data_IF_348871609958
#
_entry.id   IF_348871609958
#
_cell.length_a   1.000
_cell.length_b   1.000
_cell.length_c   1.000
_cell.angle_alpha   90.00
_cell.angle_beta   90.00
_cell.angle_gamma   90.00
#
_symmetry.space_group_name_H-M   'P 1'
#
loop_
_entity.id
_entity.type
_entity.pdbx_description
1 polymer ?
#
# COMPACT_ATOMS: atom_id res chain seq x y z
N UNK A 1 -26.14 5.78 20.76
CA UNK A 1 -24.68 5.03 20.99
C UNK A 1 -23.75 5.99 19.50
N UNK A 2 -22.58 6.57 20.19
CA UNK A 2 -22.08 7.30 19.74
C UNK A 2 -20.91 6.26 18.50
N UNK A 3 -20.78 7.34 17.16
CA UNK A 3 -20.00 6.86 16.21
C UNK A 3 -18.93 6.97 16.25
N UNK A 4 -17.88 5.95 17.00
CA UNK A 4 -16.69 6.25 17.36
C UNK A 4 -15.92 6.60 16.36
N UNK A 5 -15.71 7.92 16.05
CA UNK A 5 -14.87 7.81 15.02
C UNK A 5 -13.53 8.07 15.24
N UNK A 6 -13.14 6.70 15.32
CA UNK A 6 -11.79 6.96 15.80
C UNK A 6 -10.38 7.00 15.24
N UNK A 7 -9.61 8.31 15.64
CA UNK A 7 -8.34 8.82 15.09
C UNK A 7 -7.41 7.86 14.37
N UNK A 8 -7.36 8.39 12.97
CA UNK A 8 -6.38 7.66 12.01
C UNK A 8 -5.46 7.27 12.91
N UNK A 9 -4.60 7.74 13.56
CA UNK A 9 -3.18 7.43 14.15
C UNK A 9 -3.43 6.18 15.20
N UNK A 10 -4.88 6.80 15.87
CA UNK A 10 -5.03 5.40 16.62
C UNK A 10 -4.98 3.79 15.92
N UNK A 11 -5.64 4.35 15.17
CA UNK A 11 -6.16 2.62 14.35
C UNK A 11 -4.71 2.45 13.67
N UNK A 12 -3.81 3.48 13.53
CA UNK A 12 -2.48 3.28 13.70
C UNK A 12 -1.41 2.33 13.76
N UNK A 13 -1.41 2.97 14.98
CA UNK A 13 -0.85 2.23 16.21
C UNK A 13 -1.16 1.23 16.53
N UNK A 14 -2.69 0.98 16.54
CA UNK A 14 -3.25 -0.54 16.87
C UNK A 14 -2.40 -1.56 15.83
N UNK A 15 -2.75 -1.23 14.40
CA UNK A 15 -2.28 -2.35 13.21
C UNK A 15 -0.90 -2.07 13.51
N UNK A 16 -0.03 -1.08 13.75
CA UNK A 16 1.79 -1.35 13.47
C UNK A 16 1.18 -2.28 15.32
N UNK A 17 0.79 -2.35 16.16
CA UNK A 17 0.80 -2.92 17.09
C UNK A 17 0.81 -4.08 17.13
N UNK A 18 -0.22 -4.72 16.38
CA UNK A 18 -0.85 -5.88 15.57
C UNK A 18 0.30 -6.73 14.72
N UNK A 19 0.94 -6.14 14.07
CA UNK A 19 2.48 -6.35 13.39
C UNK A 19 3.60 -6.90 13.80
N UNK A 20 3.43 -6.07 14.95
CA UNK A 20 4.80 -5.93 15.92
C UNK A 20 4.73 -7.19 16.85
N UNK A 21 3.73 -7.60 17.27
CA UNK A 21 3.22 -8.82 17.78
C UNK A 21 2.99 -9.99 16.80
N UNK A 22 3.08 -9.95 15.81
CA UNK A 22 3.26 -11.27 14.85
C UNK A 22 2.42 -11.30 13.84
N UNK A 23 1.01 -10.52 14.34
CA UNK A 23 0.04 -10.63 13.43
C UNK A 23 0.43 -10.20 11.72
N UNK A 24 -0.44 -10.84 10.91
CA UNK A 24 -0.58 -10.55 9.44
C UNK A 24 -0.61 -9.15 9.31
N UNK A 25 -0.38 -8.27 8.48
CA UNK A 25 -0.89 -7.03 7.66
C UNK A 25 -2.27 -7.26 6.97
N UNK A 26 -3.56 -7.05 7.84
CA UNK A 26 -5.06 -6.67 7.52
C UNK A 26 -5.52 -5.34 6.42
N UNK A 27 -5.22 -5.87 5.19
CA UNK A 27 -5.56 -4.43 4.56
C UNK A 27 -7.08 -4.32 4.84
N UNK A 28 -7.09 -3.17 5.82
CA UNK A 28 -8.84 -2.88 6.11
C UNK A 28 -9.11 -1.76 5.02
N UNK A 29 -10.29 -1.21 4.74
CA UNK A 29 -11.37 -1.11 3.71
C UNK A 29 -11.35 0.18 4.71
N UNK A 30 -10.06 0.81 5.41
CA UNK A 30 -10.44 1.85 5.87
C UNK A 30 -9.85 3.41 4.72
N UNK A 31 -11.14 3.98 4.38
CA UNK A 31 -11.13 4.94 3.27
C UNK A 31 -10.00 5.73 3.91
N UNK A 32 -9.86 6.15 4.83
CA UNK A 32 -8.87 7.32 5.58
C UNK A 32 -7.85 7.32 5.13
N UNK A 33 -7.47 8.36 3.99
CA UNK A 33 -6.43 8.88 3.16
C UNK A 33 -4.63 8.90 3.74
N UNK A 34 -4.96 9.49 5.11
CA UNK A 34 -4.23 9.88 6.29
C UNK A 34 -3.71 8.43 6.93
N UNK A 35 -4.51 7.99 7.71
CA UNK A 35 -3.76 6.47 7.54
C UNK A 35 -3.48 5.52 7.18
N UNK A 36 -3.90 4.98 5.66
CA UNK A 36 -3.37 4.65 4.53
C UNK A 36 -2.19 5.16 4.09
N UNK A 37 -1.68 6.28 4.64
CA UNK A 37 -0.55 7.27 4.65
C UNK A 37 0.46 6.74 5.79
N UNK A 38 -0.14 6.77 6.61
CA UNK A 38 0.70 6.78 8.32
C UNK A 38 1.17 5.04 8.02
N UNK A 39 0.21 4.24 7.47
CA UNK A 39 0.70 2.60 7.58
C UNK A 39 1.40 2.41 6.71
N UNK A 40 1.27 3.16 5.12
CA UNK A 40 2.41 2.91 3.83
C UNK A 40 3.68 3.37 4.62
N UNK A 41 3.73 4.54 4.61
CA UNK A 41 5.14 4.94 5.36
C UNK A 41 5.83 4.01 6.33
N UNK A 42 4.89 3.84 7.66
CA UNK A 42 5.65 3.07 8.88
C UNK A 42 6.22 1.81 8.22
N UNK A 43 5.18 0.75 7.59
CA UNK A 43 5.96 -0.22 6.72
C UNK A 43 7.04 -0.33 5.70
N UNK A 44 7.07 0.44 4.89
CA UNK A 44 7.94 0.68 4.01
C UNK A 44 9.56 1.18 4.77
N UNK A 45 9.43 2.35 5.79
CA UNK A 45 10.92 2.62 6.48
C UNK A 45 10.88 2.39 7.97
N UNK A 46 10.09 0.86 7.67
CA UNK A 46 10.49 0.33 9.31
C UNK A 46 11.76 0.20 10.15
N UNK A 47 13.05 -0.84 8.99
CA UNK A 47 14.23 -0.21 9.39
C UNK A 47 15.08 0.78 9.98
N UNK A 48 15.06 1.86 9.25
CA UNK A 48 15.29 3.23 9.38
C UNK A 48 14.50 3.59 10.60
N UNK A 49 13.41 3.60 10.22
CA UNK A 49 12.62 4.25 11.73
C UNK A 49 13.34 3.83 13.00
N UNK A 50 13.14 2.26 13.25
CA UNK A 50 14.00 1.50 14.02
C UNK A 50 15.22 2.04 14.35
N UNK A 51 16.19 2.05 13.52
CA UNK A 51 17.55 2.83 13.40
C UNK A 51 17.55 3.98 14.07
N UNK A 52 16.81 4.86 13.53
CA UNK A 52 16.46 6.48 14.31
C UNK A 52 15.99 6.68 15.49
N UNK A 53 14.68 5.81 15.99
CA UNK A 53 14.67 5.43 17.25
C UNK A 53 15.36 4.51 18.41
N UNK A 54 16.30 3.57 17.74
CA UNK A 54 17.33 3.45 18.87
C UNK A 54 18.40 4.37 19.36
N UNK A 55 18.70 5.16 18.81
CA UNK A 55 19.85 6.34 19.22
C UNK A 55 18.96 6.78 20.26
N UNK A 56 18.05 7.11 20.94
CA UNK A 56 17.00 7.37 21.77
C UNK A 56 16.47 6.61 23.09
N UNK A 57 16.63 5.25 22.41
CA UNK A 57 16.31 4.29 23.75
C UNK A 57 16.94 3.46 24.04
N UNK A 58 16.95 4.10 25.44
CA UNK A 58 18.56 3.22 26.31
C UNK A 58 18.86 1.81 26.21
N UNK A 59 16.93 1.47 26.62
CA UNK A 59 16.87 0.23 27.09
C UNK A 59 16.19 -0.36 26.22
N UNK A 60 16.36 -1.21 25.48
CA UNK A 60 15.26 -2.28 24.37
C UNK A 60 13.66 -2.15 25.18
N UNK A 61 12.64 -2.15 24.47
CA UNK A 61 11.07 -2.33 24.62
C UNK A 61 11.04 -3.53 25.12
N UNK A 62 10.23 -4.26 26.11
CA UNK A 62 9.91 -5.81 25.71
C UNK A 62 8.80 -5.87 25.17
N UNK A 63 8.03 -7.39 24.55
CA UNK A 63 7.08 -7.36 23.46
C UNK A 63 5.74 -6.63 24.32
N UNK A 64 5.47 -7.20 25.54
CA UNK A 64 4.62 -6.13 25.93
C UNK A 64 4.17 -4.84 26.11
N UNK A 65 5.62 -4.04 25.49
CA UNK A 65 5.51 -2.86 24.89
C UNK A 65 5.35 -2.30 23.76
N UNK A 66 5.30 -3.25 22.64
CA UNK A 66 5.15 -3.05 21.77
C UNK A 66 3.61 -1.56 21.30
N UNK A 67 3.03 -1.50 22.00
CA UNK A 67 2.09 -0.65 21.77
C UNK A 67 2.57 0.74 22.25
N UNK A 68 3.79 1.07 22.61
CA UNK A 68 4.79 1.86 23.09
C UNK A 68 5.45 2.16 21.83
N UNK A 69 6.08 1.56 21.08
CA UNK A 69 6.86 1.47 19.69
C UNK A 69 6.32 1.82 19.15
N UNK A 70 4.83 1.02 18.46
CA UNK A 70 3.89 1.63 17.78
C UNK A 70 3.47 3.17 17.42
N UNK A 71 3.19 3.67 18.75
CA UNK A 71 3.32 4.97 19.04
C UNK A 71 4.33 5.66 18.85
N UNK A 72 5.80 5.79 19.24
CA UNK A 72 6.64 5.99 18.64
C UNK A 72 7.08 6.03 17.01
N UNK A 73 7.09 5.13 16.26
CA UNK A 73 6.83 4.78 15.05
C UNK A 73 6.15 5.67 14.00
N UNK A 74 5.13 5.89 14.23
CA UNK A 74 3.65 6.78 13.96
C UNK A 74 4.30 7.90 14.62
N UNK A 75 4.66 8.15 15.17
CA UNK A 75 5.37 9.77 15.73
C UNK A 75 6.55 10.33 14.67
N UNK A 76 7.01 8.95 15.02
CA UNK A 76 8.39 9.07 14.01
C UNK A 76 8.05 9.14 12.12
N UNK A 77 7.18 8.56 11.62
CA UNK A 77 6.59 8.62 10.49
C UNK A 77 6.65 10.11 10.08
N UNK A 78 5.26 10.59 11.09
CA UNK A 78 4.54 12.23 10.83
C UNK A 78 5.66 13.01 11.02
N UNK A 79 7.06 13.19 11.62
CA UNK A 79 8.05 13.87 12.17
C UNK A 79 9.13 13.89 10.62
N UNK A 80 9.64 12.75 9.79
CA UNK A 80 10.38 12.75 8.92
C UNK A 80 9.85 12.31 8.01
N UNK A 81 8.84 11.62 7.49
CA UNK A 81 8.31 11.83 5.80
C UNK A 81 6.85 12.31 5.84
N UNK A 82 6.45 12.54 6.92
CA UNK A 82 4.87 13.25 6.22
C UNK A 82 4.96 14.94 6.37
N UNK A 83 4.11 15.61 5.49
CA UNK A 83 4.38 17.13 6.00
C UNK A 83 3.47 17.67 7.01
N UNK A 84 3.32 16.83 8.02
CA UNK A 84 3.25 17.34 9.84
C UNK A 84 3.92 18.20 10.56
N UNK A 85 3.73 19.49 10.76
CA UNK A 85 4.52 20.48 11.96
C UNK A 85 5.09 19.21 12.77
N UNK A 86 6.06 19.20 13.21
CA UNK A 86 7.06 18.30 14.37
C UNK A 86 6.29 18.29 15.55
N UNK A 87 5.89 19.47 16.01
CA UNK A 87 5.05 20.10 16.95
C UNK A 87 3.42 19.26 17.40
N UNK A 88 2.89 19.05 16.10
CA UNK A 88 1.79 18.74 15.71
C UNK A 88 1.56 17.23 15.75
N UNK A 89 2.89 16.67 15.16
CA UNK A 89 3.28 15.64 15.44
C UNK A 89 3.14 14.56 16.55
N UNK A 90 4.04 15.15 17.57
CA UNK A 90 4.65 15.23 19.16
C UNK A 90 3.58 15.37 19.84
N UNK A 91 2.96 16.52 19.76
CA UNK A 91 1.42 16.71 20.69
C UNK A 91 0.21 15.56 20.63
N UNK A 92 -0.14 15.23 19.23
CA UNK A 92 -0.72 14.19 18.84
C UNK A 92 -0.63 12.81 19.48
N UNK A 93 0.42 12.48 19.39
CA UNK A 93 1.28 10.67 19.74
C UNK A 93 1.48 11.18 21.49
N UNK A 94 1.78 12.05 22.05
CA UNK A 94 1.73 12.19 23.36
C UNK A 94 0.29 12.29 24.15
N UNK A 95 -0.76 12.75 23.75
CA UNK A 95 -2.59 12.55 23.86
C UNK A 95 -2.86 11.13 23.81
N UNK A 96 -2.68 10.70 22.28
CA UNK A 96 -2.84 9.16 22.31
C UNK A 96 -2.21 8.74 23.59
N UNK A 97 -1.27 8.60 24.00
CA UNK A 97 -0.26 8.33 24.61
C UNK A 97 -0.71 8.34 26.25
N UNK A 98 -1.07 9.68 26.73
CA UNK A 98 -1.84 9.73 28.37
C UNK A 98 -3.23 9.18 28.07
N UNK A 99 -3.86 8.89 27.26
CA UNK A 99 -5.03 8.31 26.82
C UNK A 99 -4.75 6.60 27.62
N UNK A 100 -3.54 6.29 26.66
CA UNK A 100 -3.70 4.44 26.08
C UNK A 100 -2.71 3.99 26.94
N UNK A 101 -1.49 4.36 27.44
CA UNK A 101 0.10 4.57 27.98
C UNK A 101 0.33 5.56 28.98
N UNK A 102 -0.37 5.68 29.79
CA UNK A 102 -0.32 6.71 30.80
C UNK A 102 0.78 7.13 31.79
N UNK A 103 1.22 6.08 31.56
CA UNK A 103 2.89 5.92 32.48
C UNK A 103 4.19 5.59 31.46
N UNK A 104 3.66 6.25 30.43
CA UNK A 104 4.88 6.17 29.28
C UNK A 104 4.70 7.60 28.41
N UNK A 105 4.01 8.24 28.68
CA UNK A 105 3.30 9.87 27.61
C UNK A 105 4.86 10.43 27.74
N UNK A 106 5.15 10.89 28.80
CA UNK A 106 6.63 11.30 29.38
C UNK A 106 7.70 11.04 28.80
N UNK A 107 8.28 9.53 28.39
CA UNK A 107 8.88 8.61 27.64
C UNK A 107 8.83 9.15 25.76
N UNK A 108 7.43 9.12 25.91
CA UNK A 108 7.20 8.89 23.95
C UNK A 108 7.41 10.56 23.66
N UNK A 109 7.06 11.09 24.55
CA UNK A 109 7.08 12.83 24.78
C UNK A 109 8.71 13.28 24.37
N UNK A 110 9.45 12.75 24.96
CA UNK A 110 11.13 12.92 25.30
C UNK A 110 11.96 12.17 24.33
N UNK A 111 11.45 11.07 23.84
CA UNK A 111 12.06 10.58 22.16
C UNK A 111 11.65 11.18 21.78
N UNK A 112 10.11 11.62 21.09
CA UNK A 112 10.07 12.87 19.65
C UNK A 112 10.29 13.78 19.76
N UNK A 113 10.46 14.37 20.75
CA UNK A 113 11.02 15.79 20.43
C UNK A 113 12.36 15.73 20.23
N UNK A 114 13.41 14.78 20.78
CA UNK A 114 14.62 14.62 20.33
C UNK A 114 14.69 14.13 18.87
N UNK A 115 14.42 13.44 18.59
CA UNK A 115 14.00 13.32 16.93
C UNK A 115 13.60 13.89 16.14
N UNK A 116 12.66 15.00 17.04
CA UNK A 116 12.37 16.24 15.87
C UNK A 116 13.51 17.08 15.65
N UNK A 117 13.89 17.77 17.03
CA UNK A 117 15.31 18.66 17.05
C UNK A 117 16.05 17.96 16.31
N UNK A 118 16.32 16.94 16.37
CA UNK A 118 17.80 15.80 15.23
C UNK A 118 17.43 16.10 13.65
N UNK A 119 15.97 15.58 13.35
CA UNK A 119 15.38 16.07 11.66
C UNK A 119 15.89 17.51 11.49
N UNK A 120 15.16 18.62 12.31
CA UNK A 120 15.01 20.24 12.12
C UNK A 120 16.23 20.59 11.97
N UNK A 121 17.81 20.13 12.67
CA UNK A 121 18.87 19.86 12.44
C UNK A 121 19.91 19.45 11.67
N UNK A 122 19.04 18.72 11.02
CA UNK A 122 19.95 17.78 9.66
C UNK A 122 20.86 16.63 10.31
N UNK A 123 20.37 16.64 11.56
CA UNK A 123 21.51 15.52 12.47
C UNK A 123 20.84 13.92 12.01
N UNK A 124 20.15 13.71 11.41
CA UNK A 124 19.76 12.37 10.71
C UNK A 124 20.59 11.93 9.39
N UNK A 125 21.22 10.43 10.06
CA UNK A 125 22.16 9.95 9.38
C UNK A 125 21.72 9.60 7.91
N UNK A 126 22.28 9.74 6.91
CA UNK A 126 21.65 8.92 5.36
C UNK A 126 21.83 7.68 5.12
N UNK A 127 20.71 6.95 5.61
CA UNK A 127 21.21 5.46 5.80
C UNK A 127 21.04 4.80 4.44
N UNK A 128 21.46 3.59 4.13
CA UNK A 128 21.71 2.54 3.01
C UNK A 128 19.64 2.60 3.39
N UNK A 129 19.20 2.24 1.63
CA UNK A 129 17.38 1.83 1.62
C UNK A 129 17.14 0.49 2.09
N UNK A 130 18.53 -0.38 2.06
CA UNK A 130 18.82 -1.60 2.06
C UNK A 130 18.00 -1.88 3.86
N UNK A 131 18.64 -0.74 4.71
CA UNK A 131 18.10 -1.02 6.01
C UNK A 131 16.36 -1.48 6.46
N UNK A 132 15.63 -0.90 4.78
CA UNK A 132 14.09 -1.31 5.26
C UNK A 132 13.92 -2.39 4.82
N UNK A 133 14.55 -3.35 4.09
CA UNK A 133 14.64 -5.06 3.79
C UNK A 133 14.88 -5.78 4.74
N UNK A 134 14.28 -7.12 5.31
CA UNK A 134 14.96 -7.93 6.48
C UNK A 134 16.00 -8.62 5.67
N UNK A 135 17.07 -8.41 7.10
CA UNK A 135 18.22 -8.97 6.39
C UNK A 135 18.43 -9.97 5.61
N UNK A 136 17.42 -11.41 6.39
CA UNK A 136 18.00 -12.37 5.74
C UNK A 136 17.43 -12.45 4.44
N UNK A 137 16.36 -11.54 3.76
CA UNK A 137 15.97 -11.51 2.11
C UNK A 137 17.26 -10.70 1.56
N UNK A 138 17.81 -9.68 2.32
CA UNK A 138 18.89 -9.43 1.53
C UNK A 138 20.47 -10.34 1.48
N UNK A 139 20.71 -11.31 2.66
CA UNK A 139 21.76 -12.14 2.44
C UNK A 139 21.04 -12.99 1.19
N UNK A 140 19.97 -13.58 1.02
CA UNK A 140 19.81 -14.52 -0.05
C UNK A 140 19.95 -13.74 -1.23
N UNK A 141 19.25 -12.39 -0.90
CA UNK A 141 19.56 -11.79 -2.51
C UNK A 141 20.84 -11.65 -3.03
N UNK A 142 22.02 -11.67 -2.31
CA UNK A 142 23.68 -11.72 -2.44
C UNK A 142 24.04 -12.33 -3.06
N UNK A 143 23.53 -13.12 -3.17
CA UNK A 143 23.74 -14.59 -3.92
C UNK A 143 23.70 -14.59 -5.39
N UNK A 144 22.57 -13.74 -5.75
CA UNK A 144 22.15 -13.61 -7.32
C UNK A 144 22.35 -12.60 -7.67
N UNK A 145 22.39 -11.18 -6.77
CA UNK A 145 22.04 -10.14 -7.11
C UNK A 145 23.43 -8.99 -6.88
N UNK A 146 23.82 -8.32 -7.79
CA UNK A 146 25.18 -7.32 -7.25
C UNK A 146 24.67 -6.10 -6.03
N UNK A 147 25.22 -5.93 -5.55
CA UNK A 147 24.86 -4.47 -4.45
C UNK A 147 24.09 -3.67 -5.20
N UNK A 148 24.74 -3.11 -6.78
CA UNK A 148 23.58 -1.99 -7.35
C UNK A 148 22.68 -2.16 -7.63
N UNK A 149 22.16 -3.47 -8.10
CA UNK A 149 20.64 -3.87 -7.94
C UNK A 149 19.88 -3.91 -6.77
N UNK A 150 20.56 -4.84 -5.64
CA UNK A 150 20.02 -4.58 -4.26
C UNK A 150 19.45 -3.01 -4.13
N UNK A 151 20.02 -2.10 -4.26
CA UNK A 151 19.98 -0.92 -3.70
C UNK A 151 19.14 -0.24 -4.85
N UNK A 152 19.11 -0.61 -6.35
CA UNK A 152 17.75 -0.20 -7.09
C UNK A 152 16.32 -0.61 -6.68
N UNK A 153 16.68 -2.30 -5.85
CA UNK A 153 15.16 -2.45 -5.64
C UNK A 153 14.74 -2.38 -4.58
N UNK A 154 15.67 -2.15 -3.50
CA UNK A 154 15.10 -1.18 -1.89
C UNK A 154 14.45 0.16 -2.39
N UNK A 155 15.71 1.49 -3.04
CA UNK A 155 14.49 2.34 -3.66
C UNK A 155 13.51 2.03 -4.46
N UNK A 156 13.55 1.49 -5.17
CA UNK A 156 12.37 1.22 -5.58
C UNK A 156 10.53 1.10 -4.62
N UNK A 157 11.23 0.21 -3.59
CA UNK A 157 10.33 0.14 -2.93
C UNK A 157 9.87 1.25 -1.32
N UNK A 158 11.02 2.17 -2.16
CA UNK A 158 10.64 3.85 -0.97
C UNK A 158 9.53 4.60 -1.76
N UNK A 159 9.67 4.53 -2.95
CA UNK A 159 8.82 5.15 -4.28
C UNK A 159 8.19 5.35 -3.41
N UNK A 160 6.89 6.56 -3.76
CA UNK A 160 5.49 6.59 -3.75
C UNK A 160 4.66 5.37 -4.12
N UNK A 161 3.40 5.18 -4.11
CA UNK A 161 2.86 3.78 -4.68
C UNK A 161 2.93 4.32 -6.26
N UNK A 162 2.43 3.23 -7.31
CA UNK A 162 2.49 3.46 -8.48
C UNK A 162 1.38 4.17 -8.99
N UNK A 163 1.51 5.24 -10.29
CA UNK A 163 0.42 5.63 -11.20
C UNK A 163 -0.91 4.30 -11.12
N UNK A 164 -2.02 4.65 -10.95
CA UNK A 164 -3.36 3.07 -11.35
C UNK A 164 -3.38 3.43 -12.59
N UNK A 165 -3.20 2.36 -13.02
CA UNK A 165 -3.87 1.73 -14.66
C UNK A 165 -4.60 1.09 -14.52
N UNK A 166 -5.63 1.32 -15.43
CA UNK A 166 -7.13 0.76 -15.54
C UNK A 166 -7.00 -0.11 -17.16
N UNK A 167 -7.90 -1.19 -17.03
CA UNK A 167 -8.27 -1.85 -18.68
C UNK A 167 -9.45 -1.53 -19.70
N UNK A 168 -9.79 -0.86 -20.20
CA UNK A 168 -10.83 -0.51 -21.27
C UNK A 168 -11.01 -1.38 -21.91
N UNK A 169 -12.31 -2.10 -21.88
CA UNK A 169 -13.37 -3.10 -22.80
C UNK A 169 -12.59 -2.57 -23.95
N UNK A 170 -12.57 -3.72 -24.94
CA UNK A 170 -12.13 -3.26 -26.69
C UNK A 170 -13.34 -3.27 -27.28
N UNK A 171 -14.34 -3.38 -26.60
CA UNK A 171 -15.36 -2.59 -27.37
C UNK A 171 -15.63 -0.92 -27.00
N UNK A 172 -14.66 -0.47 -26.19
CA UNK A 172 -15.12 1.21 -25.73
C UNK A 172 -14.07 1.61 -26.70
N UNK A 173 -14.23 3.42 -26.58
CA UNK A 173 -13.27 3.67 -27.36
C UNK A 173 -12.58 4.48 -26.06
N UNK A 174 -11.06 3.97 -26.48
CA UNK A 174 -10.32 4.40 -25.60
C UNK A 174 -9.65 5.61 -25.18
N UNK A 175 -9.80 6.48 -26.04
CA UNK A 175 -9.62 7.94 -26.42
C UNK A 175 -10.99 9.14 -25.68
N UNK A 176 -12.24 8.24 -25.68
CA UNK A 176 -13.47 9.06 -24.77
C UNK A 176 -12.47 8.82 -23.15
N UNK A 177 -12.25 7.69 -23.06
CA UNK A 177 -11.87 7.59 -21.61
C UNK A 177 -10.44 8.07 -20.98
N UNK A 178 -9.41 8.07 -22.06
CA UNK A 178 -8.48 9.08 -21.57
C UNK A 178 -8.73 10.42 -21.42
N UNK A 179 -9.93 11.36 -22.13
CA UNK A 179 -10.19 12.32 -22.12
C UNK A 179 -11.16 12.50 -20.69
N UNK A 180 -11.80 11.63 -20.65
CA UNK A 180 -13.07 11.78 -19.20
C UNK A 180 -12.32 11.47 -17.89
N UNK A 181 -10.93 11.16 -17.99
CA UNK A 181 -10.27 10.20 -17.19
C UNK A 181 -9.03 11.31 -16.47
N UNK A 182 -8.66 11.81 -17.57
CA UNK A 182 -7.39 12.62 -17.38
C UNK A 182 -6.15 11.98 -17.69
N UNK A 183 -6.01 10.70 -17.94
CA UNK A 183 -4.83 10.20 -18.51
C UNK A 183 -4.36 9.80 -19.62
N UNK A 184 -3.27 9.05 -19.53
CA UNK A 184 -2.53 8.75 -20.43
C UNK A 184 -2.23 7.58 -21.20
N UNK A 185 -2.43 7.25 -22.44
CA UNK A 185 -2.74 5.76 -23.31
C UNK A 185 -1.66 5.21 -22.96
N UNK A 186 -1.35 3.80 -23.15
CA UNK A 186 -0.76 2.86 -22.98
C UNK A 186 -1.28 1.78 -23.66
N UNK A 187 0.05 1.84 -24.59
CA UNK A 187 -0.59 0.47 -25.73
C UNK A 187 -2.40 0.71 -26.31
N UNK A 188 -3.25 -0.31 -26.53
CA UNK A 188 -4.47 0.10 -27.10
C UNK A 188 -5.48 -0.43 -26.49
N UNK A 189 -5.72 -0.39 -24.90
CA UNK A 189 -6.55 -0.43 -23.91
C UNK A 189 -6.36 -0.44 -22.60
N UNK A 190 -5.25 0.67 -22.53
CA UNK A 190 -4.62 1.19 -21.53
C UNK A 190 -5.05 2.30 -21.25
N UNK A 191 -5.17 2.78 -20.10
CA UNK A 191 -5.07 4.21 -19.38
C UNK A 191 -4.08 4.32 -17.83
N UNK A 192 -3.01 5.43 -17.86
CA UNK A 192 -2.51 5.49 -16.51
C UNK A 192 -3.59 6.55 -15.94
N UNK A 193 -3.97 6.24 -14.86
CA UNK A 193 -4.67 8.00 -14.03
C UNK A 193 -3.43 8.67 -14.20
N UNK A 194 -3.50 10.20 -14.03
CA UNK A 194 -2.67 11.34 -13.43
C UNK A 194 -2.87 11.01 -11.81
N UNK A 195 -2.02 11.11 -11.09
CA UNK A 195 -2.35 11.60 -9.65
C UNK A 195 -3.32 12.85 -9.49
N UNK A 196 -3.93 12.54 -8.70
CA UNK A 196 -5.79 13.21 -7.86
C UNK A 196 -6.58 13.10 -8.36
N UNK A 197 -6.52 11.60 -8.84
CA UNK A 197 -8.15 10.51 -9.52
C UNK A 197 -9.31 10.92 -8.40
N UNK A 198 -9.06 11.02 -7.04
CA UNK A 198 -10.29 10.66 -6.14
C UNK A 198 -10.77 9.27 -5.79
N UNK A 199 -11.78 9.36 -5.19
CA UNK A 199 -12.11 7.80 -4.96
C UNK A 199 -12.63 7.11 -6.13
N UNK A 200 -12.15 5.85 -6.44
CA UNK A 200 -12.19 5.15 -7.99
C UNK A 200 -13.16 4.81 -8.16
N UNK A 201 -14.65 4.33 -7.01
CA UNK A 201 -15.89 4.23 -7.30
C UNK A 201 -16.70 5.75 -7.87
N UNK A 202 -15.74 6.57 -8.03
CA UNK A 202 -16.69 8.05 -8.25
C UNK A 202 -16.25 8.19 -9.70
N UNK A 203 -15.37 7.45 -9.97
CA UNK A 203 -14.91 7.95 -11.84
C UNK A 203 -15.83 7.64 -12.80
N UNK A 204 -15.90 8.55 -13.33
CA UNK A 204 -16.85 8.29 -14.76
C UNK A 204 -16.88 6.84 -15.58
N UNK A 205 -17.66 6.09 -15.60
CA UNK A 205 -17.44 4.63 -16.28
C UNK A 205 -17.30 3.50 -15.51
N UNK A 206 -16.65 4.14 -13.90
CA UNK A 206 -16.77 2.31 -13.19
C UNK A 206 -18.17 2.01 -12.47
N UNK A 207 -19.08 2.63 -12.00
CA UNK A 207 -20.25 2.13 -12.32
C UNK A 207 -21.18 1.34 -13.52
N UNK A 208 -20.85 1.93 -14.25
CA UNK A 208 -21.01 1.30 -15.71
C UNK A 208 -20.68 0.68 -16.33
N UNK A 209 -19.19 0.33 -15.43
CA UNK A 209 -18.80 -1.31 -15.88
C UNK A 209 -17.57 -1.24 -17.24
N UNK A 210 -17.48 0.40 -17.60
CA UNK A 210 -16.48 0.60 -18.88
C UNK A 210 -15.06 0.09 -18.63
N UNK A 211 -14.72 -0.39 -17.68
CA UNK A 211 -13.20 0.01 -17.65
C UNK A 211 -12.88 -0.98 -16.10
N UNK A 212 -11.91 -1.10 -15.80
CA UNK A 212 -11.29 -1.82 -14.90
C UNK A 212 -9.75 -1.89 -14.13
N UNK A 213 -9.49 -1.57 -12.60
CA UNK A 213 -8.09 -1.49 -12.44
C UNK A 213 -7.40 -2.53 -12.69
N UNK A 214 -6.53 -2.55 -13.53
CA UNK A 214 -5.14 -3.48 -13.99
C UNK A 214 -4.23 -2.81 -14.36
N UNK A 215 -3.09 -3.41 -13.42
CA UNK A 215 -1.49 -2.65 -13.54
C UNK A 215 -1.34 -3.20 -15.20
N UNK A 216 -0.23 -2.73 -15.72
CA UNK A 216 0.28 -2.81 -17.25
C UNK A 216 0.53 -4.11 -17.07
N UNK A 217 1.92 -4.39 -16.51
CA UNK A 217 2.67 -5.54 -16.07
C UNK A 217 1.68 -6.83 -15.60
N UNK A 218 0.66 -6.81 -14.84
CA UNK A 218 -0.14 -7.47 -15.07
C UNK A 218 -1.32 -8.21 -16.09
N UNK A 219 -0.98 -7.55 -16.84
CA UNK A 219 -1.73 -7.84 -18.72
C UNK A 219 -0.87 -8.61 -19.16
N UNK A 220 0.36 -8.61 -18.63
CA UNK A 220 1.52 -9.12 -20.00
C UNK A 220 1.11 -10.79 -19.99
N UNK A 221 1.10 -11.37 -19.18
CA UNK A 221 0.60 -12.85 -18.75
C UNK A 221 -0.09 -13.15 -19.61
N UNK A 222 -1.18 -12.60 -19.53
CA UNK A 222 -2.77 -12.87 -20.68
C UNK A 222 -2.51 -12.32 -22.27
N UNK A 223 -1.79 -11.08 -22.50
CA UNK A 223 -1.44 -10.80 -23.76
C UNK A 223 -0.64 -11.79 -24.54
N UNK A 224 0.30 -12.11 -23.58
CA UNK A 224 1.25 -13.29 -24.26
C UNK A 224 0.26 -14.59 -24.94
N UNK A 225 -0.23 -14.80 -23.77
CA UNK A 225 -1.56 -16.42 -24.02
C UNK A 225 -2.58 -15.91 -24.98
N UNK A 226 -2.36 -14.71 -24.72
CA UNK A 226 -3.82 -14.56 -26.52
C UNK A 226 -3.29 -14.93 -27.58
N UNK A 227 -2.25 -14.41 -27.60
CA UNK A 227 -1.10 -14.62 -28.77
C UNK A 227 -1.08 -16.11 -29.57
N UNK A 228 -1.47 -16.97 -28.77
CA UNK A 228 -0.52 -18.45 -29.16
C UNK A 228 -1.90 -18.84 -28.42
N UNK A 229 -3.38 -18.62 -27.92
CA UNK A 229 -4.52 -19.40 -28.46
C UNK A 229 -5.13 -19.60 -29.16
N UNK A 230 -6.44 -20.42 -29.50
CA UNK A 230 -7.16 -20.70 -30.54
C UNK A 230 -8.42 -19.58 -29.76
N UNK A 231 -9.16 -19.49 -31.08
CA UNK A 231 -10.36 -18.27 -30.75
C UNK A 231 -11.08 -18.87 -29.55
N UNK A 232 -11.91 -20.40 -29.50
CA UNK A 232 -12.38 -21.38 -28.67
C UNK A 232 -11.64 -21.70 -27.24
N UNK A 233 -10.58 -21.52 -26.88
CA UNK A 233 -9.98 -21.88 -26.15
C UNK A 233 -10.66 -22.04 -24.91
N UNK A 234 -10.47 -22.98 -24.07
CA UNK A 234 -11.15 -22.72 -22.54
C UNK A 234 -9.62 -22.20 -21.63
N UNK A 235 -10.07 -21.17 -20.81
CA UNK A 235 -8.85 -21.19 -19.84
C UNK A 235 -9.22 -21.20 -18.58
N UNK A 236 -8.40 -21.35 -17.50
CA UNK A 236 -8.40 -21.94 -15.96
C UNK A 236 -7.52 -20.42 -15.10
N UNK A 237 -8.32 -19.68 -14.93
CA UNK A 237 -7.70 -18.54 -14.03
C UNK A 237 -7.50 -18.75 -12.77
N UNK A 238 -6.34 -19.31 -12.38
CA UNK A 238 -5.93 -19.37 -10.97
C UNK A 238 -5.25 -18.30 -9.88
N UNK A 239 -6.33 -18.39 -8.64
CA UNK A 239 -6.23 -17.19 -7.89
C UNK A 239 -6.42 -16.11 -8.58
N UNK A 240 -7.83 -15.79 -8.97
CA UNK A 240 -8.27 -15.11 -10.07
C UNK A 240 -8.59 -14.04 -9.23
N UNK A 241 -9.26 -13.54 -8.53
CA UNK A 241 -9.57 -12.57 -7.26
C UNK A 241 -8.29 -11.54 -7.27
N UNK A 242 -8.91 -10.54 -7.57
CA UNK A 242 -10.11 -9.26 -7.68
C UNK A 242 -10.40 -9.50 -9.08
N UNK A 243 -9.82 -10.34 -9.92
CA UNK A 243 -10.53 -10.77 -11.18
C UNK A 243 -9.65 -9.80 -12.67
N UNK A 244 -9.02 -8.89 -12.35
CA UNK A 244 -8.26 -8.21 -13.11
C UNK A 244 -7.98 -9.28 -14.67
N UNK A 245 -7.33 -10.40 -14.65
CA UNK A 245 -6.65 -11.21 -15.74
C UNK A 245 -8.24 -11.90 -16.31
N UNK A 246 -8.85 -12.38 -15.25
CA UNK A 246 -10.22 -12.71 -15.96
C UNK A 246 -10.94 -11.86 -16.42
N UNK A 247 -11.39 -10.85 -16.15
CA UNK A 247 -11.70 -9.39 -16.74
C UNK A 247 -10.99 -9.78 -18.27
N UNK A 248 -10.40 -9.42 -18.56
CA UNK A 248 -9.23 -9.33 -19.63
C UNK A 248 -9.44 -10.10 -20.75
N UNK A 249 -9.75 -11.71 -20.02
CA UNK A 249 -9.52 -12.75 -20.88
C UNK A 249 -11.26 -13.07 -21.38
N UNK A 250 -11.82 -12.62 -20.60
CA UNK A 250 -13.83 -12.56 -20.62
C UNK A 250 -14.10 -11.42 -21.82
N UNK A 251 -13.18 -10.36 -21.36
CA UNK A 251 -13.25 -9.32 -22.73
C UNK A 251 -12.57 -9.61 -24.05
N UNK A 252 -11.80 -10.52 -24.27
CA UNK A 252 -11.52 -11.28 -25.36
C UNK A 252 -12.42 -12.40 -25.91
N UNK A 253 -13.40 -12.66 -25.66
CA UNK A 253 -14.33 -13.95 -25.66
C UNK A 253 -13.80 -15.00 -25.57
N UNK A 254 -13.15 -15.40 -24.66
CA UNK A 254 -12.53 -16.74 -23.93
C UNK A 254 -13.21 -17.13 -23.20
N UNK A 255 -14.13 -18.76 -23.25
CA UNK A 255 -14.34 -19.01 -21.78
C UNK A 255 -13.65 -19.58 -20.63
N UNK A 256 -13.82 -19.08 -19.55
CA UNK A 256 -12.93 -18.23 -18.18
C UNK A 256 -13.89 -19.60 -17.47
N UNK A 257 -12.70 -20.26 -16.75
CA UNK A 257 -13.61 -20.95 -14.90
C UNK A 257 -12.14 -20.24 -14.06
N UNK A 258 -12.82 -19.16 -13.12
CA UNK A 258 -12.33 -18.92 -12.48
C UNK A 258 -11.91 -19.40 -10.81
N UNK A 259 -10.96 -19.73 -10.35
CA UNK A 259 -10.85 -20.46 -9.11
C UNK A 259 -10.11 -19.22 -8.00
N UNK A 260 -10.66 -19.26 -6.85
CA UNK A 260 -10.41 -18.39 -5.78
C UNK A 260 -11.03 -19.29 -4.78
N UNK A 261 -9.22 -19.13 -3.61
CA UNK A 261 -9.59 -20.17 -2.21
C UNK A 261 -10.39 -19.25 -1.37
N UNK A 262 -10.22 -18.19 -1.28
CA UNK A 262 -10.20 -17.12 -0.26
C UNK A 262 -11.93 -16.71 -0.80
N UNK A 263 -13.50 -17.10 0.28
CA UNK A 263 -14.46 -16.99 -0.29
C UNK A 263 -14.82 -15.69 -0.11
N UNK A 264 -14.06 -14.61 0.67
CA UNK A 264 -14.45 -12.94 0.44
C UNK A 264 -13.91 -12.56 -0.60
N UNK A 265 -12.28 -12.98 -1.10
CA UNK A 265 -11.94 -12.88 -2.45
C UNK A 265 -12.89 -13.13 -3.61
N UNK A 266 -13.15 -14.23 -3.52
CA UNK A 266 -13.94 -14.98 -4.68
C UNK A 266 -16.11 -13.81 -4.62
N UNK A 267 -15.98 -13.45 -3.59
CA UNK A 267 -17.18 -12.14 -3.88
C UNK A 267 -16.88 -11.07 -4.58
N UNK A 268 -15.57 -10.41 -4.42
CA UNK A 268 -15.13 -9.24 -4.88
C UNK A 268 -14.92 -9.50 -6.07
N UNK A 269 -14.39 -10.66 -6.38
CA UNK A 269 -14.55 -11.16 -8.33
C UNK A 269 -15.95 -11.32 -9.15
N UNK A 270 -16.73 -11.83 -8.10
CA UNK A 270 -17.84 -12.29 -8.87
C UNK A 270 -18.32 -10.36 -8.91
N UNK A 271 -18.49 -9.70 -7.98
CA UNK A 271 -19.25 -8.36 -7.86
C UNK A 271 -18.36 -7.43 -9.11
N UNK A 272 -17.16 -7.53 -9.23
CA UNK A 272 -16.33 -7.31 -10.32
C UNK A 272 -16.56 -7.50 -11.53
N UNK A 273 -16.70 -8.78 -11.50
CA UNK A 273 -17.23 -9.42 -13.01
C UNK A 273 -18.92 -9.17 -13.85
N UNK A 274 -19.83 -8.78 -12.39
CA UNK A 274 -21.11 -8.48 -12.27
C UNK A 274 -21.11 -6.97 -13.22
N UNK A 275 -20.41 -6.01 -12.09
CA UNK A 275 -19.77 -4.65 -12.57
C UNK A 275 -19.69 -4.56 -13.97
N UNK A 276 -18.53 -5.45 -14.69
CA UNK A 276 -18.32 -5.43 -16.01
C UNK A 276 -19.27 -5.73 -17.10
N UNK A 277 -19.81 -6.33 -16.67
CA UNK A 277 -20.78 -7.05 -17.32
C UNK A 277 -20.09 -8.62 -18.16
N UNK A 278 -19.81 -8.94 -17.67
CA UNK A 278 -18.54 -10.23 -18.18
C UNK A 278 -19.36 -11.44 -17.45
N UNK A 279 -19.53 -12.81 -18.03
CA UNK A 279 -20.06 -13.90 -17.30
C UNK A 279 -19.13 -14.91 -18.13
#
# INVERSE_FOLDING_TARGET
MSINNSNPRMKAIEEITSILNGDNYKSTDIEDAFYRSLISHALRRLGEIHFYLKKYIKKPLKTDQNHILANLIIGAVQIIYMRVPSYAAVNDSVKLAKKNTPHHFKFINAILRQLSRDMENKKLEKLSPLNNIPNEIVNKWRNELSEDQLIKIANQHLLAPPALDISVSAKENINKWKVSLKGKTFGKNNIRLLNNYGKIDKLNGYKEGKWWIQDIAAQLPVKILLAKLKKDAYVIDLCAAPGGKTAQLLSNNLNVTSIESNSMRAKILESNLKRLNLK
#
